data_IF_411914035294
#
_entry.id   IF_411914035294
#
_cell.length_a   1.000
_cell.length_b   1.000
_cell.length_c   1.000
_cell.angle_alpha   90.00
_cell.angle_beta   90.00
_cell.angle_gamma   90.00
#
_symmetry.space_group_name_H-M   'P 1'
#
loop_
_entity.id
_entity.type
_entity.pdbx_description
1 polymer ?
#
# COMPACT_ATOMS: atom_id res chain seq x y z
N UNK A 1 2.28 9.53 1.56
CA UNK A 1 2.14 8.12 0.78
C UNK A 1 3.26 7.44 1.60
N UNK A 2 2.52 6.08 1.80
CA UNK A 2 3.20 5.34 2.38
C UNK A 2 4.50 4.79 2.32
N UNK A 3 5.68 4.68 3.13
CA UNK A 3 7.02 4.69 2.83
C UNK A 3 7.45 2.91 3.44
N UNK A 4 6.73 1.95 3.65
CA UNK A 4 6.70 0.52 4.19
C UNK A 4 7.36 0.05 2.85
N UNK A 5 8.02 -1.16 3.10
CA UNK A 5 8.46 -1.77 2.41
C UNK A 5 7.66 -3.55 2.07
N UNK A 6 7.91 -4.34 1.52
CA UNK A 6 7.14 -5.80 1.66
C UNK A 6 7.62 -6.25 3.29
N UNK A 7 9.07 -6.23 3.64
CA UNK A 7 9.41 -6.88 5.09
C UNK A 7 8.89 -5.89 6.04
N UNK A 8 8.92 -4.65 5.73
CA UNK A 8 8.21 -3.80 7.16
C UNK A 8 6.67 -4.20 7.32
N UNK A 9 5.89 -4.51 6.05
CA UNK A 9 4.54 -4.94 6.32
C UNK A 9 4.28 -6.16 6.84
N UNK A 10 5.15 -7.41 5.96
CA UNK A 10 5.20 -8.25 6.52
C UNK A 10 5.15 -8.62 8.42
N UNK A 11 6.68 -8.18 8.57
CA UNK A 11 7.26 -8.13 10.09
C UNK A 11 5.75 -7.24 11.27
N UNK A 12 5.41 -6.43 10.22
CA UNK A 12 4.51 -5.58 11.62
C UNK A 12 3.29 -6.86 11.73
N UNK A 13 2.37 -7.27 9.81
CA UNK A 13 1.70 -8.00 10.17
C UNK A 13 1.89 -9.46 11.48
N UNK A 14 3.00 -9.91 11.28
CA UNK A 14 3.56 -11.14 12.16
C UNK A 14 3.31 -10.66 13.32
N UNK A 15 3.86 -9.70 13.93
CA UNK A 15 4.39 -8.92 15.06
C UNK A 15 2.46 -8.76 16.39
N UNK A 16 1.42 -8.46 15.06
CA UNK A 16 0.02 -8.04 15.36
C UNK A 16 -0.35 -9.97 15.70
N UNK A 17 -0.13 -10.60 15.34
CA UNK A 17 -0.70 -12.04 15.01
C UNK A 17 -1.11 -12.55 16.71
N UNK A 18 0.58 -12.39 17.45
CA UNK A 18 0.61 -12.91 18.87
C UNK A 18 -0.08 -12.13 20.10
N UNK A 19 -0.81 -10.41 19.21
CA UNK A 19 -1.44 -9.98 20.07
C UNK A 19 -2.71 -10.71 19.91
N UNK A 20 -3.09 -10.66 18.33
CA UNK A 20 -4.56 -10.66 18.22
C UNK A 20 -5.50 -12.14 18.14
N UNK A 21 -4.20 -13.21 18.17
CA UNK A 21 -4.56 -14.18 18.13
C UNK A 21 -3.26 -15.13 19.14
N UNK A 22 -3.39 -14.98 19.90
CA UNK A 22 -2.43 -15.74 21.05
C UNK A 22 -2.47 -17.04 20.97
N UNK A 23 -3.77 -18.20 20.68
CA UNK A 23 -3.49 -19.67 20.06
C UNK A 23 -2.94 -19.97 18.94
N UNK A 24 -2.48 -18.50 17.89
CA UNK A 24 -2.02 -19.11 16.47
C UNK A 24 -0.89 -19.18 16.97
N UNK A 25 0.19 -20.07 17.11
CA UNK A 25 1.23 -20.74 17.46
C UNK A 25 2.53 -21.08 16.71
N UNK A 26 1.79 -21.43 15.76
CA UNK A 26 2.93 -21.82 14.17
C UNK A 26 3.14 -20.65 13.53
N UNK A 27 4.13 -20.25 13.16
CA UNK A 27 4.51 -19.47 12.31
C UNK A 27 5.83 -19.96 11.09
N UNK A 28 5.59 -20.62 10.59
CA UNK A 28 6.75 -21.91 9.91
C UNK A 28 5.82 -21.53 8.52
N UNK A 29 6.49 -22.02 7.29
CA UNK A 29 6.47 -21.51 6.15
C UNK A 29 5.15 -22.77 5.35
N UNK A 30 5.10 -23.85 6.33
CA UNK A 30 3.78 -24.83 6.22
C UNK A 30 2.83 -24.28 6.49
N UNK A 31 2.29 -22.68 7.48
CA UNK A 31 1.07 -22.44 7.80
C UNK A 31 0.48 -22.01 6.47
N UNK A 32 -0.58 -21.92 6.00
CA UNK A 32 -1.13 -21.78 4.83
C UNK A 32 -1.71 -20.00 5.10
N UNK A 33 -2.09 -19.95 6.85
CA UNK A 33 -2.07 -17.99 7.24
C UNK A 33 -0.99 -17.23 7.02
N UNK A 34 0.30 -18.11 7.23
CA UNK A 34 1.76 -17.10 7.11
C UNK A 34 1.78 -17.09 5.14
N UNK A 35 1.23 -17.85 4.67
CA UNK A 35 1.50 -17.55 3.15
C UNK A 35 0.70 -16.71 2.93
N UNK A 36 -0.90 -16.68 3.09
CA UNK A 36 -1.64 -15.41 3.10
C UNK A 36 -1.26 -13.77 3.07
N UNK A 37 -0.81 -13.76 4.91
CA UNK A 37 -0.32 -13.26 5.11
C UNK A 37 0.98 -12.09 4.18
N UNK A 38 1.66 -13.11 3.65
CA UNK A 38 2.72 -12.67 2.82
C UNK A 38 2.33 -12.22 1.87
N UNK A 39 1.32 -12.79 0.52
CA UNK A 39 0.44 -12.51 -0.19
C UNK A 39 -0.12 -11.88 -0.14
N UNK A 40 -0.83 -11.37 1.05
CA UNK A 40 -1.26 -9.76 1.21
C UNK A 40 -0.48 -8.62 1.34
N UNK A 41 0.46 -8.64 2.12
CA UNK A 41 1.95 -7.59 2.31
C UNK A 41 2.43 -7.33 0.89
N UNK A 42 2.87 -8.47 -0.02
CA UNK A 42 2.95 -7.86 -1.64
C UNK A 42 2.24 -7.27 -2.41
N UNK A 43 0.73 -7.76 -1.91
CA UNK A 43 -0.25 -6.72 -2.70
C UNK A 43 -0.42 -5.33 -2.60
N UNK A 44 -0.13 -5.25 -0.77
CA UNK A 44 -0.42 -3.74 -0.05
C UNK A 44 1.02 -3.01 -0.76
N UNK A 45 2.10 -3.69 -0.71
CA UNK A 45 2.83 -2.58 -1.52
C UNK A 45 3.19 -2.01 -2.96
N UNK A 46 2.17 -3.62 -3.62
CA UNK A 46 2.07 -3.28 -5.22
C UNK A 46 0.76 -1.91 -5.10
N UNK A 47 0.04 -1.77 -4.21
CA UNK A 47 -1.11 -1.05 -4.09
C UNK A 47 -0.46 0.05 -3.76
N UNK A 48 0.67 -0.02 -2.97
CA UNK A 48 1.22 1.65 -2.65
C UNK A 48 1.93 2.16 -3.76
N UNK A 49 2.78 1.11 -4.65
CA UNK A 49 2.96 1.49 -5.47
C UNK A 49 2.31 2.51 -6.53
N UNK A 50 1.41 1.91 -6.97
CA UNK A 50 0.24 2.45 -7.92
C UNK A 50 -0.35 3.55 -7.52
N UNK A 51 -0.65 3.88 -6.21
CA UNK A 51 -1.07 5.08 -5.59
C UNK A 51 -0.32 6.03 -5.94
N UNK A 52 1.23 5.96 -6.03
CA UNK A 52 2.05 6.70 -5.63
C UNK A 52 2.51 6.91 -7.21
N UNK A 53 2.26 6.66 -8.23
CA UNK A 53 1.93 6.94 -9.19
C UNK A 53 0.93 7.86 -9.79
N UNK A 54 0.13 8.38 -8.98
CA UNK A 54 -1.24 9.36 -8.78
C UNK A 54 -0.49 10.96 -8.67
N UNK A 55 0.17 10.60 -9.57
CA UNK A 55 0.68 12.89 -9.84
C UNK A 55 0.26 13.73 -10.04
N UNK A 56 0.94 14.43 -10.24
CA UNK A 56 0.43 15.93 -10.79
C UNK A 56 -0.78 15.81 -11.89
N UNK A 57 -0.14 15.03 -12.87
CA UNK A 57 -0.92 15.16 -13.92
C UNK A 57 -2.15 14.18 -14.59
N UNK A 58 -2.69 13.58 -13.06
CA UNK A 58 -3.73 13.14 -12.81
C UNK A 58 -4.52 14.44 -11.66
N UNK A 59 -3.74 15.31 -11.19
CA UNK A 59 -4.81 16.16 -10.86
C UNK A 59 -5.03 17.47 -11.80
N UNK A 60 -4.26 17.35 -13.18
CA UNK A 60 -4.62 18.52 -14.13
C UNK A 60 -5.52 18.00 -15.13
N UNK A 61 -5.49 16.07 -15.15
CA UNK A 61 -6.68 15.69 -15.79
C UNK A 61 -8.35 15.98 -14.99
N UNK A 62 -8.39 15.90 -13.77
CA UNK A 62 -9.32 16.41 -12.90
C UNK A 62 -9.68 17.55 -12.91
N UNK A 63 -8.74 18.53 -13.37
CA UNK A 63 -9.03 20.17 -13.06
C UNK A 63 -9.41 20.31 -14.56
N UNK A 64 -9.27 19.54 -15.27
CA UNK A 64 -9.83 19.41 -16.93
C UNK A 64 -11.34 19.43 -17.02
N UNK A 65 -11.57 18.52 -15.98
CA UNK A 65 -12.99 17.34 -16.41
C UNK A 65 -13.98 18.64 -15.47
N UNK A 66 -13.21 19.65 -14.57
CA UNK A 66 -13.99 20.24 -13.67
C UNK A 66 -14.07 22.08 -14.80
N UNK A 67 -14.04 21.87 -16.04
CA UNK A 67 -13.44 23.14 -16.79
C UNK A 67 -12.62 24.32 -16.43
N UNK A 68 -12.11 23.86 -15.09
CA UNK A 68 -10.92 24.97 -15.03
C UNK A 68 -9.66 24.44 -16.09
N UNK A 69 -9.24 25.96 -16.43
CA UNK A 69 -8.06 25.76 -17.31
C UNK A 69 -7.17 26.58 -16.41
N UNK A 70 -5.39 26.23 -16.85
CA UNK A 70 -4.50 26.77 -16.35
C UNK A 70 -4.25 28.18 -16.43
N UNK A 71 -3.89 29.20 -15.42
CA UNK A 71 -4.02 30.30 -15.68
C UNK A 71 -2.39 30.54 -16.37
N UNK A 72 -2.65 31.65 -17.23
CA UNK A 72 -1.48 31.60 -18.63
C UNK A 72 -0.49 32.66 -17.55
N UNK A 73 1.13 31.99 -17.69
CA UNK A 73 2.33 32.26 -16.95
C UNK A 73 1.87 34.03 -17.55
N UNK A 74 1.99 34.69 -16.26
CA UNK A 74 2.28 36.27 -16.51
C UNK A 74 3.07 36.64 -16.59
N UNK A 75 4.60 36.75 -17.57
CA UNK A 75 5.89 37.76 -17.62
C UNK A 75 6.33 38.23 -16.19
#
# INVERSE_FOLDING_TARGET
MDTEEYRDILDDARNMIVSLYPEWTDFNYHDPGITLIELFSWIKESQQYYIDQIGDENRKKFLKLTGIQPHPKVP
#
